data_IF_000189602577
#
_entry.id   IF_000189602577
#
_cell.length_a   1.000
_cell.length_b   1.000
_cell.length_c   1.000
_cell.angle_alpha   90.00
_cell.angle_beta   90.00
_cell.angle_gamma   90.00
#
_symmetry.space_group_name_H-M   'P 1'
#
loop_
_entity.id
_entity.type
_entity.pdbx_description
1 polymer ?
#
# COMPACT_ATOMS: atom_id res chain seq x y z
N UNK A 1 -1.99 10.72 9.28
CA UNK A 1 -1.79 11.82 8.46
C UNK A 1 -2.61 12.82 9.18
N UNK A 2 -1.80 14.34 9.08
CA UNK A 2 -3.18 15.97 9.01
C UNK A 2 -3.08 16.06 7.69
N UNK A 3 -4.60 16.13 7.67
CA UNK A 3 -5.57 17.08 6.29
C UNK A 3 -5.57 18.14 6.30
N UNK A 4 -4.84 18.77 5.09
CA UNK A 4 -4.69 20.58 4.89
C UNK A 4 -5.33 20.54 4.05
N UNK A 5 -5.76 21.77 3.67
CA UNK A 5 -5.74 22.81 2.13
C UNK A 5 -4.26 22.63 1.82
N UNK A 6 -4.62 23.01 0.57
CA UNK A 6 -3.20 22.60 -0.50
C UNK A 6 -1.77 23.98 -0.29
N UNK A 7 -3.11 25.73 0.00
CA UNK A 7 -1.78 26.35 0.48
C UNK A 7 -1.55 26.80 1.99
N UNK A 8 -2.19 25.86 2.85
CA UNK A 8 -1.44 25.85 4.18
C UNK A 8 -0.44 25.99 4.37
N UNK A 9 -0.42 26.81 5.41
CA UNK A 9 1.62 26.49 5.46
C UNK A 9 2.34 25.34 6.29
N UNK A 10 1.62 24.28 6.42
CA UNK A 10 2.28 23.11 6.65
C UNK A 10 2.44 22.18 5.60
N UNK A 11 2.07 22.49 4.61
CA UNK A 11 2.47 21.61 3.11
C UNK A 11 3.27 21.89 2.53
N UNK A 12 4.25 23.32 3.36
CA UNK A 12 5.86 23.38 3.29
C UNK A 12 7.07 22.04 3.92
N UNK A 13 6.30 21.69 5.13
CA UNK A 13 7.02 20.42 5.38
C UNK A 13 6.53 18.95 4.73
N UNK A 14 7.47 18.13 4.88
CA UNK A 14 7.51 16.80 4.51
C UNK A 14 6.90 15.95 5.66
N UNK A 15 7.39 15.98 6.37
CA UNK A 15 6.52 15.90 7.97
C UNK A 15 6.20 17.03 9.02
N UNK A 16 5.36 16.34 10.30
CA UNK A 16 5.33 17.17 11.03
C UNK A 16 5.00 16.54 12.42
N UNK A 17 5.01 16.94 13.67
CA UNK A 17 4.97 16.19 14.55
C UNK A 17 3.51 16.72 15.62
N UNK A 18 3.22 16.31 16.62
CA UNK A 18 2.13 16.92 17.11
C UNK A 18 1.66 18.30 17.98
N UNK A 19 3.26 18.44 18.14
CA UNK A 19 3.44 20.00 18.74
C UNK A 19 3.67 21.03 17.92
N UNK A 20 3.90 20.72 16.45
CA UNK A 20 3.72 21.35 15.35
C UNK A 20 2.26 21.71 14.74
N UNK A 21 1.37 21.02 15.46
CA UNK A 21 0.22 21.66 15.38
C UNK A 21 -0.82 22.16 16.62
N UNK A 22 0.39 22.25 17.58
CA UNK A 22 -0.83 22.63 18.46
C UNK A 22 -1.23 23.90 18.75
N UNK A 23 -0.88 24.56 17.93
CA UNK A 23 -1.99 26.53 17.42
C UNK A 23 -2.42 26.31 17.12
N UNK A 24 -3.23 25.15 15.63
CA UNK A 24 -4.06 24.84 14.94
C UNK A 24 -5.44 24.16 15.68
N UNK A 25 -6.08 25.06 15.32
CA UNK A 25 -7.31 24.25 15.25
C UNK A 25 -7.81 23.08 14.78
N UNK A 26 -7.61 21.68 15.56
CA UNK A 26 -7.84 20.34 15.15
C UNK A 26 -9.11 19.95 15.54
N UNK A 27 -9.81 19.24 14.47
CA UNK A 27 -11.69 18.49 14.68
C UNK A 27 -10.80 17.16 15.32
N UNK A 28 -11.84 16.56 15.71
CA UNK A 28 -12.15 15.19 16.62
C UNK A 28 -13.43 14.72 16.40
N UNK A 29 -13.68 14.43 15.23
CA UNK A 29 -15.12 13.58 14.83
C UNK A 29 -15.90 12.49 15.44
N UNK A 30 -17.08 12.84 16.09
CA UNK A 30 -17.44 11.49 16.99
C UNK A 30 -17.03 10.14 16.26
N UNK A 31 -16.92 9.81 15.02
CA UNK A 31 -15.94 8.91 14.74
C UNK A 31 -14.85 8.86 14.39
N UNK A 32 -14.17 9.63 14.94
CA UNK A 32 -12.16 9.29 15.42
C UNK A 32 -11.98 8.05 15.49
N UNK A 33 -11.13 7.39 15.05
CA UNK A 33 -10.52 6.44 14.88
C UNK A 33 -9.32 6.19 15.75
N UNK A 34 -9.39 7.22 16.50
CA UNK A 34 -7.69 7.27 17.51
C UNK A 34 -8.69 7.53 18.75
N UNK A 35 -7.73 6.66 19.71
CA UNK A 35 -8.18 6.68 21.07
C UNK A 35 -6.91 7.84 22.00
N UNK A 36 -7.52 9.59 21.83
CA UNK A 36 -6.59 10.14 22.63
C UNK A 36 -6.78 10.21 24.00
N UNK A 37 -5.51 10.22 24.58
CA UNK A 37 -5.31 10.31 25.97
C UNK A 37 -5.74 12.12 26.21
N UNK A 38 -5.40 12.88 25.22
CA UNK A 38 -5.37 14.38 25.20
C UNK A 38 -5.26 14.85 23.95
N UNK A 39 -6.51 14.92 23.39
CA UNK A 39 -6.90 15.52 21.78
C UNK A 39 -5.39 16.71 21.78
N UNK A 40 -4.70 16.74 20.47
CA UNK A 40 -4.00 17.55 20.01
C UNK A 40 -4.51 19.04 19.86
N UNK A 41 -3.66 19.68 19.54
CA UNK A 41 -3.84 21.77 19.29
C UNK A 41 -4.90 21.92 19.72
N UNK A 42 -5.94 22.93 19.36
CA UNK A 42 -6.94 23.82 20.27
C UNK A 42 -7.99 23.01 19.52
N UNK A 43 -8.98 22.89 20.35
CA UNK A 43 -10.26 21.98 20.51
C UNK A 43 -11.00 23.21 19.23
N UNK A 44 -11.80 22.47 18.56
CA UNK A 44 -13.22 23.36 17.82
C UNK A 44 -14.12 23.35 18.43
N UNK A 45 -14.85 24.71 18.29
CA UNK A 45 -16.20 24.75 18.91
C UNK A 45 -17.31 23.83 18.86
N UNK A 46 -17.21 23.24 17.58
CA UNK A 46 -18.57 22.77 17.40
C UNK A 46 -17.56 21.25 17.16
N UNK A 47 -17.97 19.68 17.48
CA UNK A 47 -17.39 18.57 16.98
C UNK A 47 -18.23 17.51 16.15
N UNK A 48 -17.70 17.65 14.66
CA UNK A 48 -18.25 17.18 13.58
C UNK A 48 -18.89 15.70 13.67
N UNK A 49 -20.01 15.65 13.12
CA UNK A 49 -20.69 14.16 13.66
C UNK A 49 -19.99 13.03 12.75
N UNK A 50 -19.42 13.23 11.78
CA UNK A 50 -18.26 12.83 10.58
C UNK A 50 -17.32 12.87 10.28
N UNK A 51 -16.38 11.60 9.79
CA UNK A 51 -15.02 12.47 9.42
C UNK A 51 -15.00 12.89 8.01
N UNK A 52 -16.06 12.38 6.81
CA UNK A 52 -16.68 13.35 5.88
C UNK A 52 -16.62 14.96 6.31
N UNK A 53 -17.81 15.38 7.01
CA UNK A 53 -17.94 16.14 7.79
C UNK A 53 -16.92 17.50 8.46
N UNK A 54 -16.11 16.51 9.15
CA UNK A 54 -14.52 17.71 9.04
C UNK A 54 -14.14 17.35 8.08
N UNK A 55 -13.60 16.42 7.28
CA UNK A 55 -12.91 16.99 5.93
C UNK A 55 -13.76 18.17 4.83
N UNK A 56 -14.97 18.55 4.87
CA UNK A 56 -15.32 19.59 3.82
C UNK A 56 -15.20 21.02 5.39
N UNK A 57 -15.09 20.94 6.44
CA UNK A 57 -14.93 22.09 7.42
C UNK A 57 -13.17 22.30 7.10
N UNK A 58 -11.68 21.70 7.19
CA UNK A 58 -11.07 21.25 6.13
C UNK A 58 -11.09 22.10 5.26
N UNK A 59 -11.67 21.76 4.59
CA UNK A 59 -11.61 22.86 2.89
C UNK A 59 -12.19 23.91 2.84
N UNK A 60 -13.33 24.34 4.27
CA UNK A 60 -13.62 25.37 4.06
C UNK A 60 -12.41 26.28 4.95
N UNK A 61 -11.75 26.23 5.40
CA UNK A 61 -10.30 26.49 6.11
C UNK A 61 -10.44 27.41 7.13
N UNK A 62 -11.70 26.25 8.02
CA UNK A 62 -12.14 26.05 9.61
C UNK A 62 -10.75 25.69 10.38
N UNK A 63 -10.37 24.70 10.12
CA UNK A 63 -9.42 23.97 10.87
C UNK A 63 -8.68 22.54 10.26
N UNK A 64 -8.34 21.70 10.85
CA UNK A 64 -7.34 20.67 10.33
C UNK A 64 -7.68 19.36 11.19
N UNK A 65 -7.41 18.26 10.50
CA UNK A 65 -7.62 17.08 10.71
C UNK A 65 -6.93 16.33 10.93
N UNK A 66 -6.47 15.41 11.72
CA UNK A 66 -5.57 14.10 11.63
C UNK A 66 -6.71 12.47 12.07
N UNK A 67 -6.09 11.84 10.74
CA UNK A 67 -6.51 10.66 10.29
C UNK A 67 -5.80 9.46 9.85
N UNK A 68 -6.12 8.26 9.49
CA UNK A 68 -5.29 7.49 9.10
C UNK A 68 -5.37 7.88 7.36
N UNK A 69 -4.01 7.13 6.91
CA UNK A 69 -4.10 8.02 5.81
C UNK A 69 -4.93 7.07 4.68
N UNK A 70 -5.26 5.91 5.42
CA UNK A 70 -6.40 5.31 4.14
C UNK A 70 -8.22 5.92 4.12
N UNK A 71 -7.96 7.04 5.57
CA UNK A 71 -9.38 8.02 5.18
C UNK A 71 -9.09 8.76 4.48
N UNK A 72 -7.65 9.63 4.76
CA UNK A 72 -7.41 11.04 3.79
C UNK A 72 -7.38 10.70 2.35
N UNK A 73 -7.20 9.19 1.95
CA UNK A 73 -7.39 8.80 0.75
C UNK A 73 -8.47 8.73 0.39
N UNK A 74 -9.35 7.87 0.93
CA UNK A 74 -10.95 7.62 1.19
C UNK A 74 -12.04 8.88 0.67
N UNK A 75 -11.29 9.39 1.40
CA UNK A 75 -12.30 11.20 0.78
C UNK A 75 -11.20 11.84 0.80
N UNK A 76 -10.28 11.70 -0.36
CA UNK A 76 -9.59 12.49 -1.30
C UNK A 76 -10.77 13.77 -1.97
N UNK A 77 -10.04 15.28 -1.41
CA UNK A 77 -10.88 16.51 -2.40
C UNK A 77 -9.32 16.93 -3.05
N UNK A 78 -10.04 17.51 -4.21
CA UNK A 78 -8.42 18.32 -5.41
C UNK A 78 -8.04 19.71 -4.64
N UNK A 79 -8.79 20.54 -3.05
CA UNK A 79 -8.08 21.40 -2.50
C UNK A 79 -7.92 20.79 -1.97
N UNK A 80 -7.43 19.59 -1.01
CA UNK A 80 -6.94 19.25 -0.06
C UNK A 80 -5.73 18.23 -0.44
N UNK A 81 -4.50 18.18 0.78
CA UNK A 81 -3.71 17.30 1.14
C UNK A 81 -3.29 16.83 1.89
N UNK A 82 -2.32 16.23 2.69
CA UNK A 82 -2.17 15.49 3.34
C UNK A 82 -0.64 15.54 4.12
N UNK A 83 -0.07 15.77 4.86
CA UNK A 83 1.06 14.87 5.88
C UNK A 83 1.14 14.19 6.84
N UNK A 84 2.22 13.41 6.74
CA UNK A 84 2.57 12.31 7.77
C UNK A 84 2.62 13.35 8.97
N UNK A 85 2.16 12.63 10.25
CA UNK A 85 2.34 12.98 11.55
C UNK A 85 3.19 11.91 12.57
N UNK A 86 4.30 12.52 12.74
CA UNK A 86 5.64 11.40 12.94
C UNK A 86 5.48 10.61 14.63
N UNK A 87 4.70 11.29 15.39
CA UNK A 87 4.34 10.76 16.75
C UNK A 87 2.81 10.80 17.28
N UNK A 88 1.85 10.83 15.67
CA UNK A 88 0.51 10.38 16.44
C UNK A 88 0.47 9.09 16.65
N UNK A 89 -0.36 8.60 17.36
CA UNK A 89 -0.94 7.06 17.24
C UNK A 89 -1.19 6.75 16.06
N UNK A 90 -0.82 5.26 16.22
CA UNK A 90 -0.89 4.55 14.90
C UNK A 90 -2.88 3.93 14.97
N UNK A 91 -3.26 4.04 14.12
CA UNK A 91 -4.46 3.20 14.14
C UNK A 91 -4.01 1.49 13.44
N UNK A 92 -5.23 0.45 13.95
CA UNK A 92 -4.49 -0.64 13.52
C UNK A 92 -6.14 -1.60 12.85
N UNK A 93 -5.97 -2.32 11.86
CA UNK A 93 -6.76 -3.16 11.51
C UNK A 93 -6.55 -4.34 11.27
N UNK A 94 -7.70 -5.03 12.11
CA UNK A 94 -7.63 -6.67 12.35
C UNK A 94 -8.28 -7.69 11.70
N UNK A 95 -7.74 -8.44 10.89
CA UNK A 95 -8.80 -9.45 10.42
C UNK A 95 -8.58 -10.20 11.35
N UNK A 96 -10.24 -10.74 11.77
CA UNK A 96 -10.52 -11.83 12.39
C UNK A 96 -11.55 -12.82 11.78
N UNK A 97 -11.63 -14.08 12.09
CA UNK A 97 -12.91 -15.28 11.54
C UNK A 97 -12.90 -16.16 12.56
N UNK A 98 -13.79 -16.94 12.40
CA UNK A 98 -14.34 -18.11 13.06
C UNK A 98 -12.71 -19.00 12.96
N UNK A 99 -12.45 -19.57 13.94
CA UNK A 99 -11.73 -20.74 14.19
C UNK A 99 -11.55 -22.02 13.04
N UNK A 100 -12.95 -22.28 13.34
CA UNK A 100 -13.78 -23.77 12.36
C UNK A 100 -13.84 -23.26 10.72
N UNK A 101 -13.68 -21.57 10.68
CA UNK A 101 -14.05 -21.36 9.37
C UNK A 101 -12.25 -20.62 8.35
N UNK A 102 -11.42 -21.75 9.57
CA UNK A 102 -9.73 -21.08 8.67
C UNK A 102 -9.72 -22.68 7.79
N UNK A 103 -9.73 -21.73 6.27
CA UNK A 103 -9.80 -22.88 4.87
C UNK A 103 -8.92 -22.27 4.31
N UNK A 104 -8.59 -23.03 3.36
CA UNK A 104 -7.07 -22.55 1.78
C UNK A 104 -7.26 -21.61 1.64
N UNK A 105 -8.39 -21.07 1.39
CA UNK A 105 -8.94 -19.42 0.75
C UNK A 105 -8.09 -18.61 1.82
N UNK A 106 -8.80 -18.56 2.96
CA UNK A 106 -8.34 -17.80 4.19
C UNK A 106 -7.06 -17.97 4.45
N UNK A 107 -6.05 -19.15 4.39
CA UNK A 107 -4.49 -18.97 4.30
C UNK A 107 -3.81 -18.00 3.17
N UNK A 108 -4.53 -18.32 2.28
CA UNK A 108 -4.42 -17.46 0.83
C UNK A 108 -4.28 -15.92 0.80
N UNK A 109 -5.60 -15.23 1.75
CA UNK A 109 -5.91 -13.95 1.67
C UNK A 109 -5.10 -13.67 3.01
N UNK A 110 -4.46 -14.31 4.14
CA UNK A 110 -3.64 -13.66 5.17
C UNK A 110 -2.64 -13.68 4.39
N UNK A 111 -1.78 -14.62 3.44
CA UNK A 111 -0.63 -14.58 3.17
C UNK A 111 -0.77 -13.52 1.61
N UNK A 112 -1.71 -12.79 0.77
CA UNK A 112 -1.49 -11.77 0.17
C UNK A 112 -1.79 -10.55 1.19
N UNK A 113 -2.49 -10.56 2.03
CA UNK A 113 -2.26 -9.54 2.96
C UNK A 113 -1.23 -8.88 4.07
N UNK A 114 -0.08 -10.33 4.02
CA UNK A 114 1.35 -9.87 4.98
C UNK A 114 1.87 -10.07 3.60
N UNK A 115 1.96 -9.19 2.24
CA UNK A 115 2.53 -8.78 1.11
C UNK A 115 2.94 -10.33 0.55
N UNK A 116 2.47 -11.41 0.52
CA UNK A 116 2.83 -12.98 -0.40
C UNK A 116 2.07 -12.49 -2.00
N UNK A 117 3.09 -12.16 -2.63
CA UNK A 117 1.75 -12.93 -4.01
C UNK A 117 1.63 -14.00 -4.89
N UNK A 118 0.78 -13.81 -5.56
CA UNK A 118 -0.34 -15.36 -5.69
C UNK A 118 0.89 -16.18 -6.42
N UNK A 119 2.23 -16.38 -6.66
CA UNK A 119 3.19 -16.67 -7.06
C UNK A 119 4.29 -17.25 -6.38
N UNK A 120 3.90 -17.00 -5.03
CA UNK A 120 4.92 -17.35 -3.98
C UNK A 120 4.50 -18.86 -3.60
N UNK A 121 5.59 -19.71 -4.09
CA UNK A 121 5.01 -21.38 -4.39
C UNK A 121 5.94 -21.50 -2.50
N UNK A 122 5.52 -20.31 -1.62
CA UNK A 122 5.94 -21.01 0.24
C UNK A 122 5.06 -21.67 0.41
N UNK A 123 3.80 -21.93 0.39
CA UNK A 123 2.64 -22.60 0.78
C UNK A 123 1.92 -23.24 0.04
N UNK A 124 2.25 -24.08 -1.10
CA UNK A 124 1.94 -25.72 -1.68
C UNK A 124 2.62 -26.78 -1.03
N UNK A 125 2.62 -26.79 0.32
CA UNK A 125 2.68 -28.10 0.41
C UNK A 125 1.36 -29.12 0.85
N UNK A 126 1.06 -29.54 -0.59
CA UNK A 126 -0.10 -30.23 -1.06
C UNK A 126 -0.60 -31.07 -2.17
N UNK A 127 0.17 -31.89 -2.69
CA UNK A 127 -0.03 -32.39 -4.13
C UNK A 127 0.99 -32.25 -5.00
N UNK A 128 1.95 -33.34 -4.70
CA UNK A 128 3.03 -33.43 -5.12
C UNK A 128 2.78 -35.44 -5.55
N UNK A 129 1.92 -35.83 -5.56
CA UNK A 129 1.61 -37.49 -5.53
C UNK A 129 0.65 -37.85 -6.59
N UNK A 130 0.21 -37.09 -7.77
CA UNK A 130 -0.47 -37.11 -8.64
C UNK A 130 0.14 -37.20 -9.97
N UNK A 131 1.38 -36.91 -10.17
CA UNK A 131 2.24 -36.34 -11.53
C UNK A 131 3.04 -37.17 -12.14
N UNK A 132 3.16 -38.37 -11.28
CA UNK A 132 4.41 -39.16 -11.70
C UNK A 132 4.02 -40.47 -12.29
N UNK A 133 2.74 -40.45 -12.90
CA UNK A 133 2.28 -41.44 -13.94
C UNK A 133 1.61 -41.32 -14.82
N UNK A 134 2.47 -40.82 -16.07
CA UNK A 134 2.21 -40.93 -17.77
C UNK A 134 3.75 -40.53 -18.40
N UNK A 135 4.79 -40.94 -18.29
CA UNK A 135 5.43 -40.79 -19.11
C UNK A 135 5.69 -42.32 -20.04
N UNK A 136 5.34 -42.28 -21.35
CA UNK A 136 5.35 -43.38 -22.18
C UNK A 136 6.51 -43.40 -22.52
N UNK A 137 7.24 -44.79 -22.37
CA UNK A 137 8.72 -44.88 -23.27
C UNK A 137 8.85 -44.53 -24.97
N UNK A 138 9.51 -43.90 -25.30
CA UNK A 138 10.27 -43.91 -26.98
C UNK A 138 11.47 -44.51 -26.68
N UNK A 139 11.82 -45.31 -27.12
CA UNK A 139 13.27 -45.74 -27.68
C UNK A 139 13.68 -45.07 -28.71
N UNK A 140 15.14 -45.03 -28.86
CA UNK A 140 16.23 -45.50 -29.94
C UNK A 140 15.92 -44.52 -31.32
N UNK A 141 16.90 -43.91 -31.11
CA UNK A 141 17.02 -43.38 -32.77
C UNK A 141 18.68 -43.09 -33.06
N UNK A 142 19.66 -43.43 -32.89
CA UNK A 142 20.95 -42.95 -33.47
C UNK A 142 21.02 -43.05 -34.93
N UNK A 143 21.29 -41.54 -34.97
CA UNK A 143 22.40 -41.14 -36.34
C UNK A 143 23.16 -40.07 -36.86
N UNK A 144 23.80 -39.58 -36.39
CA UNK A 144 24.93 -39.26 -37.34
C UNK A 144 25.37 -37.82 -37.73
N UNK A 145 26.01 -37.29 -37.41
CA UNK A 145 27.56 -36.18 -38.15
C UNK A 145 26.76 -36.10 -38.80
N UNK A 146 27.68 -34.65 -39.24
CA UNK A 146 28.16 -33.78 -40.44
C UNK A 146 28.47 -32.00 -39.84
N UNK A 147 29.82 -32.14 -40.23
CA UNK A 147 30.75 -31.18 -40.09
C UNK A 147 30.89 -30.61 -41.11
N UNK A 148 30.26 -29.37 -41.26
CA UNK A 148 30.88 -28.56 -42.80
C UNK A 148 31.35 -26.95 -41.91
N UNK A 149 32.39 -26.63 -41.91
CA UNK A 149 33.21 -25.40 -42.19
C UNK A 149 33.00 -23.97 -43.39
N UNK A 150 32.59 -23.32 -43.28
CA UNK A 150 33.14 -22.24 -44.08
C UNK A 150 32.93 -20.87 -43.85
N UNK A 151 34.19 -19.87 -43.40
CA UNK A 151 34.80 -19.17 -43.84
C UNK A 151 34.32 -17.49 -44.55
N UNK A 152 34.80 -16.98 -43.66
CA UNK A 152 35.66 -16.16 -43.96
C UNK A 152 35.20 -14.75 -44.70
N UNK A 153 35.54 -13.44 -44.11
CA UNK A 153 35.64 -11.98 -45.26
C UNK A 153 34.82 -11.15 -45.52
N UNK A 154 34.90 -9.95 -44.92
CA UNK A 154 35.56 -8.99 -44.52
C UNK A 154 34.93 -7.26 -44.47
N UNK A 155 35.69 -6.75 -44.32
CA UNK A 155 35.65 -5.49 -44.50
C UNK A 155 34.64 -3.93 -44.67
N UNK A 156 34.68 -3.02 -43.90
CA UNK A 156 33.80 -1.95 -44.86
C UNK A 156 33.85 -0.64 -43.93
N UNK A 157 35.04 0.25 -43.31
CA UNK A 157 34.73 1.36 -42.95
C UNK A 157 34.58 2.05 -43.78
N UNK A 158 33.64 3.28 -43.01
CA UNK A 158 34.14 4.70 -44.22
C UNK A 158 33.29 5.17 -42.56
N UNK A 159 34.47 6.10 -42.64
CA UNK A 159 34.21 7.54 -41.84
C UNK A 159 32.98 8.62 -42.40
N UNK A 160 32.62 9.76 -41.72
CA UNK A 160 32.28 10.98 -41.56
C UNK A 160 32.76 11.97 -42.49
N UNK A 161 31.62 13.14 -42.89
CA UNK A 161 32.18 13.99 -41.89
C UNK A 161 30.64 14.42 -40.82
#
# INVERSE_FOLDING_TARGET
VVVVPKDHLITAAEEVTLADLADEVLFHPLDDVFDWDSPPGEPSFERPATTPDAVELVAAGVGLLIVPQSLARLYHRRDLTYRPVVDAPRSSIALSWPEEATTDLVEDFIGIVRGRTVNSTRGRTGTKAEAEQKRPDKQGGTRQKQIRDRVMTSQGRYRRP
#
